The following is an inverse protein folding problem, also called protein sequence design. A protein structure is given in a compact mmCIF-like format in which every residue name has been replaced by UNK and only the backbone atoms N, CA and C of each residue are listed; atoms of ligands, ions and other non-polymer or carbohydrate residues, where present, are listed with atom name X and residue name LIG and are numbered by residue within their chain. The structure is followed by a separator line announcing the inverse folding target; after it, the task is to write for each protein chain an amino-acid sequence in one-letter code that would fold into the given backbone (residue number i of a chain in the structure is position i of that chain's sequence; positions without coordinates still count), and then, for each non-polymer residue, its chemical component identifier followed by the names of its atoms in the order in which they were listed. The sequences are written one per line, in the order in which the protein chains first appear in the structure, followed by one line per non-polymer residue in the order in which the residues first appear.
data_IF_754491624695
#
_entry.id   IF_754491624695
#
_cell.length_a   1.000
_cell.length_b   1.000
_cell.length_c   1.000
_cell.angle_alpha   90.00
_cell.angle_beta   90.00
_cell.angle_gamma   90.00
#
_symmetry.space_group_name_H-M   'P 1'
#
loop_
_entity.id
_entity.type
_entity.pdbx_description
1 polymer ?
#
# COMPACT_ATOMS: atom_id res chain seq x y z
N UNK A 1 9.11 8.98 27.20
CA UNK A 1 9.38 9.24 26.72
C UNK A 1 8.53 9.19 25.66
N UNK A 2 8.47 9.38 25.98
CA UNK A 2 8.68 9.94 25.46
C UNK A 2 8.31 9.07 24.59
N UNK A 3 8.86 9.40 24.24
CA UNK A 3 8.88 9.22 23.18
C UNK A 3 7.95 8.04 22.57
N UNK A 4 7.13 8.16 23.38
CA UNK A 4 6.70 7.08 22.53
C UNK A 4 6.20 7.74 21.55
N UNK A 5 5.81 8.24 20.96
CA UNK A 5 5.16 8.65 20.01
C UNK A 5 5.95 8.45 18.82
N UNK A 6 6.74 8.19 19.58
CA UNK A 6 7.82 8.46 18.66
C UNK A 6 7.49 7.32 17.73
N UNK A 7 7.99 7.17 16.86
CA UNK A 7 7.90 6.67 15.67
C UNK A 7 6.72 5.48 16.02
N UNK A 8 6.11 5.21 14.98
CA UNK A 8 5.10 4.16 14.54
C UNK A 8 6.40 2.94 15.24
N UNK A 9 5.49 1.90 16.04
CA UNK A 9 6.00 0.99 16.10
C UNK A 9 6.27 -0.12 14.24
N UNK A 10 7.22 -0.74 13.74
CA UNK A 10 7.23 -1.17 13.17
C UNK A 10 6.47 -2.73 13.20
N UNK A 11 6.23 -3.20 12.37
CA UNK A 11 4.97 -4.17 12.35
C UNK A 11 5.29 -4.80 10.83
N UNK A 12 5.05 -6.51 10.77
CA UNK A 12 4.50 -6.74 9.63
C UNK A 12 3.31 -7.91 9.88
N UNK A 13 2.48 -7.77 8.62
CA UNK A 13 0.91 -9.05 9.14
C UNK A 13 0.71 -9.03 7.69
N UNK A 14 0.58 -10.18 7.69
CA UNK A 14 -0.30 -10.60 6.71
C UNK A 14 -1.24 -10.24 5.53
N UNK A 15 -1.24 -9.87 4.82
CA UNK A 15 -2.52 -9.51 3.85
C UNK A 15 -3.64 -10.14 3.21
N UNK A 16 -4.96 -9.71 4.37
CA UNK A 16 -6.02 -10.72 4.08
C UNK A 16 -6.56 -10.57 2.32
N UNK A 17 -6.88 -11.30 1.70
CA UNK A 17 -7.25 -11.14 0.30
C UNK A 17 -8.49 -11.09 0.11
N UNK A 18 -9.54 -11.19 1.78
CA UNK A 18 -10.75 -10.83 1.58
C UNK A 18 -11.10 -10.51 3.15
N UNK A 19 -11.65 -9.58 3.36
CA UNK A 19 -12.07 -8.82 4.28
C UNK A 19 -11.23 -7.93 5.17
N UNK A 20 -11.00 -7.90 6.73
CA UNK A 20 -9.63 -6.87 6.78
C UNK A 20 -8.58 -7.25 7.52
N UNK A 21 -7.68 -6.11 7.21
CA UNK A 21 -6.69 -6.27 7.82
C UNK A 21 -6.29 -5.03 8.66
N UNK A 22 -6.30 -5.28 10.52
CA UNK A 22 -6.12 -4.43 11.09
C UNK A 22 -4.59 -4.03 11.59
N UNK A 23 -4.06 -2.81 11.37
CA UNK A 23 -2.78 -2.00 11.96
C UNK A 23 -2.38 -1.08 12.77
N UNK A 24 -1.53 -1.34 13.41
CA UNK A 24 -1.76 -0.03 14.30
C UNK A 24 -2.42 1.61 13.63
N UNK A 25 -1.91 1.54 12.39
CA UNK A 25 -2.15 2.77 12.44
C UNK A 25 -3.71 2.71 10.96
N UNK A 26 -4.46 2.25 11.18
CA UNK A 26 -5.70 2.05 10.05
C UNK A 26 -5.99 0.63 9.98
N UNK A 27 -7.20 -0.08 9.18
CA UNK A 27 -7.17 -1.07 8.69
C UNK A 27 -7.22 -1.29 7.10
N UNK A 28 -6.84 -2.54 6.19
CA UNK A 28 -7.02 -2.41 5.23
C UNK A 28 -8.36 -3.54 5.25
N UNK A 29 -9.34 -2.86 4.01
CA UNK A 29 -10.50 -3.55 3.72
C UNK A 29 -9.93 -4.43 2.45
N UNK A 30 -10.54 -5.84 1.88
CA UNK A 30 -9.88 -6.10 0.86
C UNK A 30 -11.07 -6.87 -0.28
N UNK A 31 -11.63 -6.79 -0.93
CA UNK A 31 -12.56 -8.06 -2.05
C UNK A 31 -12.07 -7.97 -3.42
N UNK A 32 -12.49 -8.97 -3.80
CA UNK A 32 -12.33 -9.31 -5.13
C UNK A 32 -13.65 -8.96 -5.72
N UNK A 33 -13.17 -8.26 -6.73
CA UNK A 33 -14.70 -7.32 -7.88
C UNK A 33 -13.89 -8.54 -9.35
N UNK A 34 -15.34 -8.57 -10.05
CA UNK A 34 -14.90 -8.89 -11.75
C UNK A 34 -14.46 -7.41 -11.98
N UNK A 35 -13.90 -8.09 -13.06
CA UNK A 35 -13.05 -6.61 -14.12
C UNK A 35 -14.24 -5.56 -14.41
N UNK A 36 -13.74 -4.76 -14.98
CA UNK A 36 -14.56 -4.13 -15.54
C UNK A 36 -14.85 -2.73 -14.71
N UNK A 37 -14.34 -2.96 -13.34
CA UNK A 37 -15.08 -1.44 -12.07
C UNK A 37 -13.66 -1.26 -11.84
N UNK A 38 -13.58 0.12 -11.82
CA UNK A 38 -12.29 0.22 -11.27
C UNK A 38 -12.22 1.82 -10.71
N UNK A 39 -11.86 1.81 -9.38
CA UNK A 39 -12.45 2.89 -8.37
C UNK A 39 -10.72 3.67 -8.33
N UNK A 40 -10.81 4.37 -8.84
CA UNK A 40 -9.56 5.83 -8.59
C UNK A 40 -9.19 6.82 -7.82
N UNK A 41 -9.44 6.19 -6.45
CA UNK A 41 -8.74 7.34 -4.83
C UNK A 41 -7.13 7.28 -4.16
N UNK A 42 -6.76 7.76 -3.95
CA UNK A 42 -5.61 7.73 -2.84
C UNK A 42 -5.23 6.56 -2.07
N UNK A 43 -6.64 6.19 -1.37
CA UNK A 43 -6.79 5.57 -0.51
C UNK A 43 -7.09 4.13 -0.63
N UNK A 44 -7.50 3.89 -2.06
CA UNK A 44 -7.77 2.51 -2.65
C UNK A 44 -7.08 1.98 -3.94
N UNK A 45 -6.75 0.80 -3.45
CA UNK A 45 -5.86 0.15 -4.59
C UNK A 45 -6.73 -0.90 -4.98
N UNK A 46 -6.14 -0.89 -6.80
CA UNK A 46 -7.07 -1.97 -7.76
C UNK A 46 -6.21 -2.42 -7.91
N UNK A 47 -5.35 -4.19 -7.55
CA UNK A 47 -4.80 -4.43 -8.30
C UNK A 47 -5.10 -5.73 -9.39
N UNK A 48 -4.69 -6.11 -10.51
CA UNK A 48 -4.93 -7.26 -11.06
C UNK A 48 -4.75 -8.21 -10.52
N UNK A 49 -5.70 -8.79 -9.98
CA UNK A 49 -5.53 -10.25 -9.37
C UNK A 49 -4.51 -11.04 -9.36
N UNK A 50 -4.72 -11.62 -11.11
CA UNK A 50 -3.70 -12.47 -11.61
C UNK A 50 -1.84 -12.08 -11.64
N UNK A 51 -1.32 -10.61 -11.33
CA UNK A 51 -0.35 -10.45 -11.27
C UNK A 51 0.32 -10.23 -9.64
N UNK A 52 -0.90 -11.00 -8.29
CA UNK A 52 -0.39 -10.98 -7.39
C UNK A 52 0.21 -12.56 -6.83
N UNK A 53 0.75 -12.45 -6.56
CA UNK A 53 1.18 -13.70 -5.80
C UNK A 53 0.22 -14.68 -4.75
N UNK A 54 0.19 -15.40 -5.32
CA UNK A 54 -0.78 -16.53 -3.98
C UNK A 54 -0.94 -16.11 -2.96
N UNK A 55 0.32 -16.14 -2.18
CA UNK A 55 0.10 -15.97 -0.94
C UNK A 55 1.76 -14.82 -1.14
N UNK A 56 1.90 -14.54 0.16
CA UNK A 56 2.97 -13.72 0.73
C UNK A 56 3.01 -11.95 0.39
N UNK A 57 1.78 -11.68 0.32
CA UNK A 57 1.44 -9.76 0.51
C UNK A 57 1.07 -9.76 2.13
N UNK A 58 2.12 -8.42 2.08
CA UNK A 58 1.92 -8.24 3.69
C UNK A 58 1.48 -7.09 3.88
N UNK A 59 1.10 -6.48 4.98
CA UNK A 59 1.12 -4.68 5.07
C UNK A 59 1.94 -4.66 6.24
N UNK A 60 2.86 -3.84 6.11
CA UNK A 60 3.87 -3.63 6.92
C UNK A 60 4.62 -1.91 6.76
N UNK A 61 5.26 -1.77 8.00
CA UNK A 61 5.99 0.04 7.67
C UNK A 61 7.58 -0.19 6.76
N UNK A 62 7.84 0.92 6.27
CA UNK A 62 8.75 0.69 5.56
C UNK A 62 10.09 0.19 5.99
N UNK A 63 10.98 -0.31 4.98
CA UNK A 63 12.03 -1.00 5.72
C UNK A 63 13.30 -0.36 4.76
N UNK A 64 14.21 -0.48 5.17
CA UNK A 64 15.86 0.17 4.21
C UNK A 64 15.79 -0.77 3.14
N UNK A 65 15.92 -0.30 1.75
CA UNK A 65 16.39 -0.91 0.94
C UNK A 65 14.82 -1.35 -0.37
N UNK A 66 13.60 -0.77 0.41
CA UNK A 66 12.51 -1.03 -0.40
C UNK A 66 12.47 -0.57 -1.65
N UNK A 67 11.60 -1.14 -2.43
CA UNK A 67 11.76 -0.72 -3.75
C UNK A 67 10.13 -0.47 -4.44
N UNK A 68 10.36 0.47 -4.93
CA UNK A 68 8.99 0.72 -5.61
C UNK A 68 8.61 1.41 -7.05
N UNK A 69 7.97 0.80 -7.96
CA UNK A 69 7.91 0.90 -9.36
C UNK A 69 6.22 1.80 -9.48
N UNK A 70 6.66 3.56 -9.45
CA UNK A 70 5.03 3.76 -9.13
C UNK A 70 4.08 3.21 -10.43
N UNK A 71 3.30 3.74 -10.07
CA UNK A 71 2.31 3.67 -11.32
C UNK A 71 2.68 4.71 -12.78
N UNK A 72 2.75 3.86 -13.86
CA UNK A 72 2.86 5.13 -15.47
C UNK A 72 4.60 5.94 -15.11
N UNK A 73 5.35 4.95 -14.12
CA UNK A 73 6.76 5.83 -13.76
C UNK A 73 7.74 5.19 -14.86
N UNK A 74 8.80 5.39 -15.38
CA UNK A 74 9.43 5.14 -16.36
C UNK A 74 10.53 3.32 -15.74
N UNK A 75 10.45 3.17 -14.50
CA UNK A 75 10.65 2.08 -13.80
C UNK A 75 10.74 2.20 -11.97
N UNK A 76 11.48 1.26 -11.92
CA UNK A 76 11.71 1.31 -10.37
C UNK A 76 12.63 2.55 -9.92
N UNK A 77 12.02 2.50 -8.65
CA UNK A 77 13.11 3.31 -8.04
C UNK A 77 13.11 3.05 -6.23
N UNK A 78 14.06 3.53 -5.53
CA UNK A 78 14.34 3.46 -4.34
C UNK A 78 12.82 3.94 -3.22
N UNK A 79 12.36 3.17 -2.46
CA UNK A 79 11.07 3.69 -2.12
C UNK A 79 11.56 5.76 -1.02
N UNK A 80 12.26 5.13 -0.80
CA UNK A 80 13.18 6.74 0.01
C UNK A 80 12.98 7.69 -0.81
N UNK A 81 13.50 7.57 -2.34
CA UNK A 81 13.87 8.52 -3.35
C UNK A 81 11.92 8.72 -3.82
N UNK A 82 11.28 8.14 -3.79
CA UNK A 82 9.31 8.29 -4.10
C UNK A 82 9.64 9.28 -2.72
N UNK A 83 9.39 9.18 -1.55
CA UNK A 83 9.10 10.08 -0.94
C UNK A 83 9.65 11.41 -1.10
N UNK A 84 11.21 11.58 -1.40
CA UNK A 84 11.62 12.67 -1.27
C UNK A 84 11.10 13.58 -2.58
N UNK A 85 10.67 12.50 -3.34
CA UNK A 85 10.35 13.34 -4.77
C UNK A 85 8.94 14.26 -4.37
N UNK A 86 7.75 13.28 -3.78
CA UNK A 86 6.37 13.51 -3.44
C UNK A 86 6.38 14.46 -1.91
N UNK A 87 7.74 14.93 -1.50
CA UNK A 87 7.63 15.74 -0.56
C UNK A 87 6.78 15.47 0.39
N UNK A 88 6.96 14.34 0.99
CA UNK A 88 6.61 13.31 1.93
C UNK A 88 6.88 13.71 3.31
N UNK A 89 6.02 14.74 4.38
CA UNK A 89 7.57 15.18 5.42
C UNK A 89 8.13 13.34 6.32
N UNK A 90 9.13 13.24 6.85
CA UNK A 90 9.56 12.39 7.24
C UNK A 90 8.66 11.70 8.30
N UNK A 91 8.11 12.94 9.45
CA UNK A 91 6.85 11.58 10.20
C UNK A 91 5.93 11.36 9.48
N UNK A 92 5.68 11.44 8.26
CA UNK A 92 4.34 11.23 7.77
C UNK A 92 4.70 9.39 6.48
N UNK A 93 5.82 8.95 6.92
CA UNK A 93 6.85 7.98 6.36
C UNK A 93 5.94 6.60 6.61
N UNK A 94 5.76 6.50 8.01
CA UNK A 94 5.55 5.44 8.63
C UNK A 94 4.14 5.07 8.78
N UNK A 95 3.31 5.03 6.95
CA UNK A 95 2.52 4.63 7.26
C UNK A 95 2.32 3.05 6.03
N UNK A 96 1.55 2.11 6.67
CA UNK A 96 1.27 0.90 6.53
C UNK A 96 1.36 0.96 5.04
N UNK A 97 2.12 0.05 4.46
CA UNK A 97 2.22 -0.67 3.20
C UNK A 97 1.97 -1.45 2.59
N UNK A 98 1.54 -1.96 1.46
CA UNK A 98 1.29 -3.60 1.11
C UNK A 98 2.74 -3.89 0.37
N UNK A 99 3.11 -4.68 0.73
CA UNK A 99 4.66 -5.02 0.32
C UNK A 99 4.24 -6.83 -0.25
N UNK A 100 5.14 -7.29 -1.32
CA UNK A 100 5.97 -8.34 -1.54
C UNK A 100 7.58 -8.34 -1.16
N UNK A 101 7.90 -8.97 0.02
CA UNK A 101 9.27 -8.87 -0.08
C UNK A 101 9.75 -7.23 0.17
N UNK A 102 10.46 -6.88 -0.30
CA UNK A 102 11.23 -5.30 -0.83
C UNK A 102 10.19 -4.79 -1.76
N UNK A 103 9.61 -5.48 -2.55
CA UNK A 103 9.08 -4.69 -3.52
C UNK A 103 7.93 -3.87 -2.50
N UNK A 104 7.36 -2.72 -3.17
CA UNK A 104 6.00 -2.07 -2.24
C UNK A 104 4.76 -2.31 -3.70
N UNK A 105 4.06 -2.69 -3.22
CA UNK A 105 2.61 -2.55 -4.09
C UNK A 105 1.72 -1.59 -3.85
N UNK A 106 1.84 -1.01 -2.82
CA UNK A 106 0.84 0.08 -2.47
C UNK A 106 1.42 0.71 -1.60
N UNK A 107 1.06 2.31 -1.92
CA UNK A 107 1.94 3.42 -1.00
C UNK A 107 0.17 4.14 -0.48
N UNK A 108 -0.71 4.11 0.36
CA UNK A 108 -1.85 4.46 0.47
C UNK A 108 -1.36 6.40 0.48
N UNK A 109 -2.40 6.65 -0.02
CA UNK A 109 -2.35 8.04 -0.16
C UNK A 109 -1.68 8.64 -1.56
N UNK A 110 -1.13 7.67 -2.17
CA UNK A 110 -0.59 8.07 -3.11
C UNK A 110 -0.81 7.15 -4.44
N UNK A 111 -0.17 6.15 -4.34
CA UNK A 111 -0.40 5.04 -5.96
C UNK A 111 -0.01 3.61 -5.90
N UNK A 112 -0.42 2.76 -6.78
CA UNK A 112 0.12 1.51 -6.26
C UNK A 112 1.04 1.06 -7.54
N UNK A 113 2.14 0.21 -7.73
CA UNK A 113 2.90 -0.31 -8.44
C UNK A 113 2.67 -0.32 -9.12
N UNK A 114 3.05 0.07 -10.56
CA UNK A 114 3.18 -0.69 -12.09
C UNK A 114 2.84 -1.54 -12.78
N UNK A 115 3.77 -2.96 -11.65
CA UNK A 115 3.97 -4.06 -12.21
C UNK A 115 2.85 -4.85 -11.77
N UNK A 116 1.39 -4.07 -11.00
CA UNK A 116 0.27 -5.07 -10.59
C UNK A 116 -1.10 -4.10 -10.91
N UNK A 117 -0.67 -3.29 -11.89
CA UNK A 117 -1.96 -2.29 -12.21
C UNK A 117 -2.81 -3.12 -13.36
N UNK A 118 -4.13 -2.72 -13.38
CA UNK A 118 -5.41 -3.61 -14.21
C UNK A 118 -5.27 -2.91 -15.40
N UNK A 119 -5.49 -3.75 -16.59
CA UNK A 119 -5.40 -4.04 -17.58
C UNK A 119 -6.27 -3.78 -18.56
N UNK A 120 -6.69 -3.90 -19.81
CA UNK A 120 -8.33 -4.04 -20.41
C UNK A 120 -8.26 -5.61 -20.62
N UNK A 121 -7.23 -5.99 -20.28
CA UNK A 121 -7.33 -7.88 -20.04
C UNK A 121 -7.82 -8.43 -18.82
N UNK A 122 -7.55 -7.53 -17.77
CA UNK A 122 -7.64 -7.94 -16.66
C UNK A 122 -9.10 -8.37 -16.38
N UNK A 123 -9.23 -9.52 -15.57
CA UNK A 123 -10.30 -10.43 -15.53
C UNK A 123 -11.09 -10.53 -14.05
N UNK A 124 -9.78 -9.92 -13.37
CA UNK A 124 -10.35 -10.23 -11.62
C UNK A 124 -9.76 -9.31 -11.34
N UNK A 125 -10.25 -8.43 -10.31
CA UNK A 125 -9.48 -7.09 -9.86
C UNK A 125 -9.39 -7.03 -8.13
N UNK A 126 -8.60 -7.16 -7.54
CA UNK A 126 -8.54 -7.26 -5.98
C UNK A 126 -8.79 -5.74 -5.45
N UNK A 127 -9.47 -5.24 -4.90
CA UNK A 127 -9.61 -4.05 -3.86
C UNK A 127 -9.20 -4.00 -2.99
N UNK A 128 -8.45 -3.05 -2.75
CA UNK A 128 -8.01 -2.89 -1.13
C UNK A 128 -8.10 -1.47 -0.99
N UNK A 129 -8.86 -1.43 0.23
CA UNK A 129 -9.29 0.09 0.77
C UNK A 129 -8.06 0.59 1.78
N UNK A 130 -7.62 1.49 2.18
CA UNK A 130 -6.95 2.00 3.55
C UNK A 130 -7.73 2.81 4.41
N UNK A 131 -8.44 2.59 5.18
CA UNK A 131 -9.11 3.18 6.40
C UNK A 131 -8.13 3.65 7.59
N UNK A 132 -7.67 5.17 7.35
CA UNK A 132 -6.59 5.64 8.73
C UNK A 132 -7.75 5.44 9.86
N UNK A 133 -7.45 4.88 11.26
CA UNK A 133 -7.79 5.35 12.40
C UNK A 133 -8.15 6.47 12.53
N UNK A 134 -9.72 6.49 12.96
CA UNK A 134 -10.16 7.58 13.42
C UNK A 134 -9.42 8.57 14.32
N UNK A 135 -9.18 9.81 13.96
CA UNK A 135 -8.39 10.59 14.55
C UNK A 135 -7.21 10.75 14.43
N UNK A 136 -6.19 9.98 13.53
CA UNK A 136 -5.21 10.04 13.10
C UNK A 136 -4.90 11.53 12.42
N UNK A 137 -5.98 11.56 11.99
CA UNK A 137 -6.21 12.41 10.67
C UNK A 137 -6.54 13.66 11.02
N UNK A 138 -6.51 13.86 12.65
CA UNK A 138 -7.48 15.22 12.76
C UNK A 138 -6.20 15.59 13.31
N UNK A 139 -4.75 16.07 13.21
CA UNK A 139 -4.21 16.15 13.84
C UNK A 139 -3.61 17.83 12.43
#
# INVERSE_FOLDING_TARGET
HIGTWKEAEAFELPLAYSGETSTPGGTFFAEETPGGSLVREPFTACFDADKLPAQGLCVRTRLPGDRFFPLNAPGRRKLKEFFIDKKVPREKRDMPLIACGQEILFVPGHCISDTVKVEEKTTRILCVTYMPREGAEQI
#
